data_IF_125364145660
#
_entry.id   IF_125364145660
#
_cell.length_a   1.000
_cell.length_b   1.000
_cell.length_c   1.000
_cell.angle_alpha   90.00
_cell.angle_beta   90.00
_cell.angle_gamma   90.00
#
_symmetry.space_group_name_H-M   'P 1'
#
loop_
_entity.id
_entity.type
_entity.pdbx_description
1 polymer ?
#
# COMPACT_ATOMS: atom_id res chain seq x y z
N UNK A 1 21.31 -0.37 -11.15
CA UNK A 1 20.26 -0.29 -12.45
C UNK A 1 19.26 -1.72 -11.93
N UNK A 2 18.24 -0.83 -11.36
CA UNK A 2 16.78 -1.98 -10.93
C UNK A 2 15.78 -1.78 -12.46
N UNK A 3 15.75 -3.07 -12.75
CA UNK A 3 15.12 -3.38 -13.78
C UNK A 3 14.02 -3.42 -13.41
N UNK A 4 12.63 -1.54 -13.79
CA UNK A 4 11.69 -1.53 -13.47
C UNK A 4 11.14 -2.11 -14.84
N UNK A 5 10.19 -3.16 -14.75
CA UNK A 5 9.89 -3.71 -16.15
C UNK A 5 8.41 -2.89 -16.00
N UNK A 6 7.71 -3.12 -17.24
CA UNK A 6 6.74 -1.62 -17.75
C UNK A 6 5.47 -1.84 -16.64
N UNK A 7 5.33 -1.24 -15.69
CA UNK A 7 4.47 -0.77 -15.08
C UNK A 7 3.73 0.34 -15.66
N UNK A 8 2.71 0.68 -16.02
CA UNK A 8 1.86 1.51 -16.80
C UNK A 8 0.40 1.78 -16.52
N UNK A 9 -0.04 2.38 -15.31
CA UNK A 9 -1.19 2.70 -15.12
C UNK A 9 -1.63 3.90 -16.21
N UNK A 10 -3.33 3.68 -15.91
CA UNK A 10 -3.54 5.11 -16.13
C UNK A 10 -3.72 5.87 -15.13
N UNK A 11 -3.04 6.92 -15.18
CA UNK A 11 -3.55 8.25 -14.33
C UNK A 11 -4.68 8.54 -14.48
N UNK A 12 -5.47 8.95 -13.31
CA UNK A 12 -6.52 9.92 -13.78
C UNK A 12 -6.49 11.21 -13.32
N UNK A 13 -7.19 12.42 -14.54
CA UNK A 13 -6.79 13.68 -14.55
C UNK A 13 -7.27 14.09 -13.54
N UNK A 14 -6.70 15.20 -12.71
CA UNK A 14 -7.43 15.68 -11.87
C UNK A 14 -8.14 17.54 -12.34
N UNK A 15 -7.77 17.50 -13.36
CA UNK A 15 -8.46 19.23 -13.51
C UNK A 15 -9.59 19.74 -14.41
N UNK A 16 -10.56 19.97 -13.50
CA UNK A 16 -11.61 20.53 -14.04
C UNK A 16 -11.95 21.73 -12.80
N UNK A 17 -12.80 23.00 -13.02
CA UNK A 17 -12.23 24.13 -11.88
C UNK A 17 -13.64 23.60 -10.80
N UNK A 18 -13.11 24.15 -9.68
CA UNK A 18 -13.74 24.07 -8.49
C UNK A 18 -14.60 22.83 -7.72
N UNK A 19 -14.52 21.67 -8.52
CA UNK A 19 -15.21 20.38 -8.23
C UNK A 19 -13.75 19.36 -7.86
N UNK A 20 -13.90 18.99 -6.91
CA UNK A 20 -12.98 17.69 -6.56
C UNK A 20 -13.27 16.14 -7.44
N UNK A 21 -12.56 16.54 -8.74
CA UNK A 21 -12.50 15.45 -9.95
C UNK A 21 -12.64 14.14 -9.12
N UNK A 22 -12.57 12.87 -10.07
CA UNK A 22 -11.92 11.53 -9.73
C UNK A 22 -10.82 11.22 -9.30
N UNK A 23 -9.63 12.41 -10.63
CA UNK A 23 -8.45 11.89 -9.94
C UNK A 23 -7.97 12.83 -8.92
N UNK A 24 -8.44 14.28 -7.98
CA UNK A 24 -8.39 14.90 -7.54
C UNK A 24 -8.91 13.99 -5.80
N UNK A 25 -9.81 13.09 -5.79
CA UNK A 25 -10.20 12.70 -4.83
C UNK A 25 -9.34 11.41 -4.84
N UNK A 26 -8.67 10.77 -5.51
CA UNK A 26 -7.21 9.73 -5.71
C UNK A 26 -5.87 10.40 -5.08
N UNK A 27 -5.65 11.20 -5.60
CA UNK A 27 -4.62 12.48 -4.79
C UNK A 27 -4.94 12.85 -3.59
N UNK A 28 -6.08 13.04 -3.22
CA UNK A 28 -6.11 13.70 -2.06
C UNK A 28 -6.10 12.20 -0.72
N UNK A 29 -6.03 11.55 -1.57
CA UNK A 29 -6.38 10.24 -0.86
C UNK A 29 -4.90 9.36 -0.57
N UNK A 30 -4.17 9.54 -1.43
CA UNK A 30 -2.43 9.43 -1.16
C UNK A 30 -2.15 10.61 -0.38
N UNK A 31 -2.49 11.64 -0.51
CA UNK A 31 -1.68 12.68 0.34
C UNK A 31 -1.96 12.50 1.60
N UNK A 32 -3.06 11.91 1.83
CA UNK A 32 -3.16 11.71 3.36
C UNK A 32 -3.15 10.38 3.84
N UNK A 33 -2.64 9.66 3.02
CA UNK A 33 -1.72 8.28 3.36
C UNK A 33 -0.44 8.84 3.60
N UNK A 34 0.17 9.77 2.77
CA UNK A 34 1.37 10.42 3.46
C UNK A 34 1.61 10.75 4.34
N UNK A 35 0.70 11.12 4.67
CA UNK A 35 0.13 12.29 5.93
C UNK A 35 0.38 11.52 6.98
N UNK A 36 -0.20 10.24 6.74
CA UNK A 36 -0.43 8.89 8.42
C UNK A 36 1.01 8.41 8.01
N UNK A 37 0.97 7.99 7.00
CA UNK A 37 2.76 7.46 7.12
C UNK A 37 3.93 8.81 8.04
N UNK A 38 3.50 9.51 7.72
CA UNK A 38 4.62 10.68 8.07
C UNK A 38 4.52 11.22 9.65
N UNK A 39 3.81 11.15 9.95
CA UNK A 39 2.87 10.87 11.73
C UNK A 39 2.79 9.65 12.21
N UNK A 40 3.18 9.01 11.82
CA UNK A 40 3.89 7.51 12.43
C UNK A 40 5.25 6.93 12.51
N UNK A 41 6.11 8.32 11.35
CA UNK A 41 7.47 8.26 11.44
C UNK A 41 8.16 7.96 10.79
N UNK A 42 7.52 7.47 9.24
CA UNK A 42 8.13 6.72 8.04
C UNK A 42 8.62 7.66 7.33
N UNK A 43 9.91 7.63 6.94
CA UNK A 43 10.44 8.00 5.91
C UNK A 43 9.52 8.23 4.69
N UNK A 44 9.09 9.15 4.04
CA UNK A 44 7.86 9.67 2.99
C UNK A 44 8.55 10.48 1.76
N UNK A 45 8.58 9.73 0.66
CA UNK A 45 9.02 10.03 -0.45
C UNK A 45 8.12 10.03 -1.82
N UNK A 46 8.12 10.82 -2.77
CA UNK A 46 7.03 10.27 -4.03
C UNK A 46 8.38 10.19 -5.29
N UNK A 47 7.99 9.13 -6.14
CA UNK A 47 9.02 8.27 -7.25
C UNK A 47 8.29 8.54 -7.94
N UNK A 48 9.14 8.67 -9.30
CA UNK A 48 8.51 8.53 -10.89
C UNK A 48 8.38 7.07 -11.17
N UNK A 49 7.55 6.47 -10.92
CA UNK A 49 7.83 4.90 -11.81
C UNK A 49 7.06 4.99 -13.60
N UNK A 50 8.32 5.38 -14.35
CA UNK A 50 7.77 5.48 -16.03
C UNK A 50 6.34 6.45 -16.24
N UNK A 51 6.38 7.60 -15.29
CA UNK A 51 5.34 8.66 -15.34
C UNK A 51 4.24 8.47 -14.57
N UNK A 52 4.82 7.35 -14.05
CA UNK A 52 3.09 6.72 -12.68
C UNK A 52 3.90 7.69 -11.41
N UNK A 53 3.42 8.56 -11.16
CA UNK A 53 3.71 9.31 -9.09
C UNK A 53 3.05 8.15 -8.05
N UNK A 54 4.12 7.51 -7.61
CA UNK A 54 4.33 6.19 -6.25
C UNK A 54 5.41 6.98 -4.73
N UNK A 55 4.33 6.74 -4.33
CA UNK A 55 4.59 7.30 -3.34
C UNK A 55 5.46 6.32 -2.16
N UNK A 56 6.36 6.50 -1.76
CA UNK A 56 7.14 5.05 -0.92
C UNK A 56 7.22 6.34 0.58
N UNK A 57 6.75 5.27 1.03
CA UNK A 57 6.82 5.31 2.83
C UNK A 57 8.05 4.24 3.43
N UNK A 58 9.08 4.39 4.08
CA UNK A 58 9.53 3.99 5.00
C UNK A 58 9.80 3.67 6.10
N UNK A 59 10.01 2.62 7.08
CA UNK A 59 10.39 2.33 8.66
C UNK A 59 10.91 1.48 8.64
N UNK A 60 11.84 1.26 9.74
CA UNK A 60 12.28 0.21 10.26
C UNK A 60 11.91 0.05 11.80
N UNK A 61 11.24 -1.07 12.03
CA UNK A 61 10.86 -1.36 13.65
C UNK A 61 11.65 -2.50 14.20
N UNK A 62 12.49 -2.54 15.38
CA UNK A 62 12.97 -3.45 16.10
C UNK A 62 11.95 -3.07 16.99
N UNK A 63 11.90 -4.74 18.08
CA UNK A 63 11.54 -4.66 18.79
C UNK A 63 11.56 -6.40 19.91
N UNK A 64 12.11 -5.80 20.96
CA UNK A 64 12.97 -7.34 21.52
C UNK A 64 11.67 -8.89 21.24
N UNK A 65 10.76 -8.25 21.85
CA UNK A 65 9.24 -9.65 21.41
C UNK A 65 9.23 -9.83 20.29
N UNK A 66 9.98 -9.49 19.30
CA UNK A 66 10.26 -10.18 18.19
C UNK A 66 11.68 -10.91 17.91
N UNK A 67 12.20 -11.28 18.84
CA UNK A 67 13.47 -12.34 18.82
C UNK A 67 14.91 -11.58 18.64
N UNK A 68 14.87 -9.70 18.94
CA UNK A 68 16.00 -8.53 18.55
C UNK A 68 15.92 -9.01 16.67
N UNK A 69 14.76 -9.12 16.51
CA UNK A 69 14.95 -8.60 14.66
C UNK A 69 14.00 -7.42 14.50
N UNK A 70 15.00 -6.84 13.33
CA UNK A 70 14.22 -5.39 12.72
C UNK A 70 12.93 -5.80 11.73
N UNK A 71 12.27 -5.13 12.01
CA UNK A 71 11.00 -5.44 10.38
C UNK A 71 11.13 -4.09 9.68
N UNK A 72 11.68 -4.23 8.08
CA UNK A 72 11.36 -3.45 7.58
C UNK A 72 10.40 -3.30 6.88
N UNK A 73 9.43 -2.15 6.86
CA UNK A 73 8.39 -1.87 6.44
C UNK A 73 8.28 -0.75 5.17
N UNK A 74 7.95 -1.08 4.06
CA UNK A 74 8.05 0.02 2.73
C UNK A 74 6.55 -0.42 2.66
N UNK A 75 5.87 1.16 2.25
CA UNK A 75 4.39 1.03 1.73
C UNK A 75 4.42 1.33 0.15
N UNK A 76 3.87 1.23 -0.62
CA UNK A 76 4.44 1.56 -2.07
C UNK A 76 3.09 2.16 -2.02
N UNK A 77 2.44 3.11 -3.06
CA UNK A 77 1.27 3.07 -2.90
C UNK A 77 0.87 3.98 -4.00
N UNK A 78 0.23 3.97 -5.47
CA UNK A 78 0.35 4.23 -6.94
C UNK A 78 -1.45 4.36 -7.29
N UNK A 79 -1.19 5.78 -7.85
CA UNK A 79 -2.72 5.77 -8.52
C UNK A 79 -3.29 5.07 -9.59
N UNK A 80 -4.24 4.81 -9.44
CA UNK A 80 -5.06 4.24 -11.05
C UNK A 80 -6.54 4.57 -11.36
N UNK A 81 -6.53 5.03 -12.43
CA UNK A 81 -8.35 5.25 -12.90
C UNK A 81 -9.06 4.09 -12.40
N UNK A 82 -8.83 2.52 -12.75
CA UNK A 82 -9.71 1.63 -13.00
C UNK A 82 -8.12 0.60 -12.22
N UNK A 83 -8.91 -0.28 -11.15
CA UNK A 83 -7.81 -1.35 -10.68
C UNK A 83 -8.91 -3.18 -11.02
N UNK A 84 -7.82 -3.96 -11.53
CA UNK A 84 -7.90 -4.93 -11.83
C UNK A 84 -7.59 -5.76 -11.00
N UNK A 85 -7.73 -6.90 -10.68
CA UNK A 85 -7.01 -7.95 -10.17
C UNK A 85 -5.67 -8.11 -10.90
N UNK A 86 -5.40 -8.04 -12.38
CA UNK A 86 -3.99 -8.48 -12.78
C UNK A 86 -3.16 -7.38 -12.65
N UNK A 87 -3.75 -5.87 -12.44
CA UNK A 87 -2.79 -4.38 -12.00
C UNK A 87 -2.57 -4.86 -10.80
N UNK A 88 -3.21 -5.35 -9.64
CA UNK A 88 -2.84 -5.40 -8.08
C UNK A 88 -1.79 -5.95 -7.95
N UNK A 89 -1.82 -7.34 -8.69
CA UNK A 89 -1.06 -8.77 -8.81
C UNK A 89 0.18 -8.25 -9.53
N UNK A 90 0.73 -7.37 -10.55
CA UNK A 90 1.34 -6.94 -11.42
C UNK A 90 2.29 -6.15 -10.40
N UNK A 91 1.59 -5.09 -9.97
CA UNK A 91 1.80 -3.89 -9.31
C UNK A 91 2.89 -4.57 -8.01
N UNK A 92 2.17 -5.10 -7.11
CA UNK A 92 2.36 -6.46 -5.95
C UNK A 92 4.31 -7.03 -6.33
N UNK A 93 3.94 -7.24 -7.44
CA UNK A 93 4.99 -8.30 -7.70
C UNK A 93 6.35 -7.09 -7.75
N UNK A 94 5.83 -6.13 -8.62
CA UNK A 94 6.85 -4.75 -9.07
C UNK A 94 7.36 -4.01 -7.76
N UNK A 95 6.72 -3.77 -7.02
CA UNK A 95 6.61 -3.13 -5.34
C UNK A 95 7.51 -4.42 -4.65
N UNK A 96 7.52 -5.83 -4.96
CA UNK A 96 8.11 -6.41 -4.17
C UNK A 96 9.59 -6.54 -4.57
N UNK A 97 9.93 -6.71 -5.58
CA UNK A 97 11.16 -6.54 -6.68
C UNK A 97 12.00 -5.42 -6.02
N UNK A 98 11.01 -4.32 -6.09
CA UNK A 98 11.93 -2.81 -5.50
C UNK A 98 12.13 -3.30 -3.95
N UNK A 99 11.49 -3.44 -3.36
CA UNK A 99 11.57 -4.20 -2.29
C UNK A 99 12.97 -4.84 -1.60
N UNK A 100 12.98 -5.59 -2.66
CA UNK A 100 13.89 -6.88 -2.55
C UNK A 100 15.22 -5.66 -3.17
N UNK A 101 15.61 -5.02 -4.05
CA UNK A 101 16.49 -4.78 -4.70
C UNK A 101 16.85 -3.37 -3.92
N UNK A 102 16.20 -3.10 -2.74
CA UNK A 102 16.43 -2.28 -1.70
C UNK A 102 17.42 -3.56 -0.34
N UNK A 103 17.04 -4.66 -0.23
CA UNK A 103 17.40 -5.37 1.16
C UNK A 103 18.32 -5.02 1.02
N UNK A 104 19.25 -5.27 -0.07
CA UNK A 104 21.12 -5.20 0.32
C UNK A 104 21.43 -3.55 1.58
N UNK A 105 20.31 -2.79 1.51
CA UNK A 105 20.62 -1.57 2.48
C UNK A 105 20.34 -2.27 3.97
N UNK A 106 19.39 -2.81 4.41
CA UNK A 106 18.55 -3.47 4.98
C UNK A 106 19.46 -4.53 5.89
N UNK A 107 20.85 -3.80 6.24
CA UNK A 107 21.65 -4.57 7.07
C UNK A 107 21.34 -5.28 8.56
N UNK A 108 21.89 -6.87 8.50
CA UNK A 108 21.60 -7.33 9.33
C UNK A 108 21.28 -8.63 9.37
N UNK A 109 21.73 -9.77 10.07
CA UNK A 109 21.96 -11.21 9.53
C UNK A 109 19.96 -11.80 10.72
N UNK A 110 19.06 -10.72 10.96
CA UNK A 110 18.14 -10.68 11.43
C UNK A 110 16.64 -9.93 11.25
N UNK A 111 16.73 -9.51 9.74
CA UNK A 111 16.39 -8.70 9.28
C UNK A 111 14.64 -9.02 8.78
N UNK A 112 13.51 -8.50 8.93
CA UNK A 112 12.79 -9.10 8.06
C UNK A 112 12.34 -7.91 7.61
N UNK A 113 11.58 -8.47 6.41
CA UNK A 113 11.10 -7.07 4.92
C UNK A 113 9.44 -7.42 4.87
N UNK A 114 8.78 -6.46 5.00
CA UNK A 114 7.03 -6.27 4.56
C UNK A 114 6.90 -5.06 3.49
N UNK A 115 6.19 -5.33 2.85
CA UNK A 115 5.58 -4.71 1.81
C UNK A 115 4.10 -4.56 1.52
N UNK A 116 3.65 -3.02 1.39
CA UNK A 116 1.94 -2.82 1.48
C UNK A 116 1.72 -2.11 0.29
N UNK A 117 1.82 -2.74 -0.96
CA UNK A 117 1.48 -2.64 -2.22
C UNK A 117 0.31 -2.00 -2.09
N UNK A 118 0.04 -0.35 -2.35
CA UNK A 118 -1.37 -0.18 -2.43
C UNK A 118 -1.88 0.19 -3.98
N UNK A 119 -2.70 0.06 -4.57
CA UNK A 119 -3.36 0.66 -5.66
C UNK A 119 -4.88 1.45 -5.36
N UNK A 120 -4.76 2.66 -5.50
CA UNK A 120 -6.19 3.26 -5.10
C UNK A 120 -6.13 4.42 -6.46
N UNK A 121 -8.04 3.93 -6.55
CA UNK A 121 -8.51 3.94 -8.09
C UNK A 121 -9.89 4.39 -7.02
N UNK A 122 -10.93 5.01 -8.64
CA UNK A 122 -11.94 5.58 -8.70
C UNK A 122 -12.76 3.92 -8.72
N UNK A 123 -12.67 3.41 -9.69
CA UNK A 123 -13.07 1.94 -10.15
C UNK A 123 -12.72 0.80 -9.53
N UNK A 124 -12.63 0.35 -8.48
CA UNK A 124 -11.79 -0.91 -8.44
C UNK A 124 -13.05 -2.69 -8.35
N UNK A 125 -12.22 -3.13 -9.35
CA UNK A 125 -12.96 -4.64 -9.78
C UNK A 125 -13.29 -5.21 -8.01
N UNK A 126 -14.78 -5.57 -7.81
CA UNK A 126 -15.02 -6.57 -6.58
C UNK A 126 -13.55 -7.78 -6.70
N UNK A 127 -13.27 -8.40 -7.57
CA UNK A 127 -12.14 -9.10 -7.53
C UNK A 127 -10.96 -8.82 -7.13
N UNK A 128 -10.50 -7.45 -7.62
CA UNK A 128 -9.34 -7.01 -6.65
C UNK A 128 -9.42 -6.85 -5.13
N UNK A 129 -10.72 -6.25 -4.97
CA UNK A 129 -10.66 -6.17 -3.66
C UNK A 129 -10.46 -6.97 -2.74
N UNK A 130 -11.44 -8.36 -3.14
CA UNK A 130 -11.35 -9.93 -2.81
C UNK A 130 -10.24 -10.34 -2.95
N UNK A 131 -9.41 -10.04 -4.03
CA UNK A 131 -7.89 -10.83 -3.91
C UNK A 131 -7.23 -10.34 -2.88
N UNK A 132 -7.01 -8.90 -2.95
CA UNK A 132 -5.97 -8.57 -1.45
C UNK A 132 -6.44 -8.74 -0.55
N UNK A 133 -8.05 -8.63 -0.23
CA UNK A 133 -8.67 -9.58 0.98
C UNK A 133 -8.18 -10.83 1.64
N UNK A 134 -7.80 -11.52 0.92
CA UNK A 134 -7.16 -13.04 1.02
C UNK A 134 -5.88 -13.27 0.65
N UNK A 135 -5.31 -12.50 0.03
CA UNK A 135 -3.94 -12.54 -0.09
C UNK A 135 -2.41 -11.69 0.90
N UNK A 136 -1.88 -12.87 0.95
CA UNK A 136 -0.47 -12.34 1.40
C UNK A 136 0.50 -13.21 0.75
N UNK A 137 1.31 -12.96 -0.10
CA UNK A 137 2.32 -13.03 -0.30
C UNK A 137 3.74 -13.31 0.31
N UNK A 138 4.13 -14.20 0.37
CA UNK A 138 5.64 -14.71 1.05
C UNK A 138 6.53 -14.80 0.03
N UNK A 139 7.96 -14.33 -0.14
CA UNK A 139 8.89 -14.87 -1.03
C UNK A 139 9.94 -14.24 -0.45
N UNK A 140 11.05 -15.13 -0.52
CA UNK A 140 12.43 -15.04 0.27
C UNK A 140 12.60 -14.13 1.73
N UNK A 141 11.62 -14.76 2.52
CA UNK A 141 11.94 -14.12 4.28
C UNK A 141 10.90 -13.18 4.14
N UNK A 142 10.51 -12.48 2.64
CA UNK A 142 10.08 -10.68 2.76
C UNK A 142 8.16 -11.24 2.63
N UNK A 143 7.65 -10.10 2.98
CA UNK A 143 6.21 -10.43 3.10
C UNK A 143 5.41 -9.56 2.26
N UNK A 144 4.17 -9.53 1.26
CA UNK A 144 3.92 -8.31 0.81
C UNK A 144 2.21 -8.84 1.28
N UNK A 145 1.45 -7.88 2.04
CA UNK A 145 0.54 -7.79 2.26
C UNK A 145 -0.61 -6.41 0.82
N UNK A 146 -1.16 -6.79 -0.51
CA UNK A 146 -2.19 -6.23 -1.18
C UNK A 146 -3.00 -5.43 -0.55
N UNK A 147 -3.11 -3.69 -1.07
CA UNK A 147 -4.20 -2.81 -1.18
C UNK A 147 -4.41 -2.19 -1.71
N UNK A 148 -5.95 -2.83 -2.06
CA UNK A 148 -6.81 -2.14 -3.00
C UNK A 148 -7.63 -1.05 -2.57
N UNK A 149 -7.50 0.36 -3.29
CA UNK A 149 -8.54 1.15 -2.57
C UNK A 149 -9.41 2.20 -3.23
N UNK A 150 -10.73 1.68 -3.50
CA UNK A 150 -11.79 2.86 -4.24
C UNK A 150 -12.25 4.19 -2.88
N UNK A 151 -11.85 4.78 -4.19
CA UNK A 151 -12.08 5.83 -3.17
C UNK A 151 -13.41 6.67 -3.64
N UNK A 152 -14.10 5.73 -4.54
CA UNK A 152 -15.81 6.22 -4.57
C UNK A 152 -16.72 5.39 -4.02
N UNK A 153 -16.12 3.89 -3.87
CA UNK A 153 -17.07 3.14 -2.86
C UNK A 153 -16.61 3.55 -2.01
N UNK A 154 -15.51 3.78 -1.45
CA UNK A 154 -14.68 4.11 0.06
C UNK A 154 -14.52 2.49 0.56
N UNK A 155 -14.41 1.66 -0.49
CA UNK A 155 -14.19 0.33 0.41
C UNK A 155 -12.39 0.35 0.17
N UNK A 156 -11.60 -0.79 1.22
CA UNK A 156 -10.75 -1.20 1.09
C UNK A 156 -10.18 -2.40 1.13
N UNK A 157 -10.05 -2.93 0.50
CA UNK A 157 -9.50 -4.81 0.57
C UNK A 157 -7.74 -4.81 0.67
N UNK A 158 -7.80 -5.42 2.17
CA UNK A 158 -6.74 -5.85 2.13
C UNK A 158 -6.61 -7.16 3.15
N UNK A 159 -5.19 -7.94 3.46
CA UNK A 159 -5.60 -8.73 3.85
C UNK A 159 -5.57 -8.84 5.68
N UNK A 160 -5.77 -8.58 6.33
CA UNK A 160 -6.33 -7.76 7.79
C UNK A 160 -5.92 -9.78 8.34
N UNK A 161 -5.91 -10.69 8.02
CA UNK A 161 -5.62 -11.96 8.66
C UNK A 161 -4.41 -12.10 9.72
N UNK A 162 -4.37 -13.19 10.02
CA UNK A 162 -3.21 -13.92 10.74
C UNK A 162 -2.43 -15.00 9.94
N UNK A 163 -1.30 -14.42 9.29
CA UNK A 163 -0.09 -15.33 8.26
C UNK A 163 0.30 -16.90 9.36
N UNK A 164 0.54 -17.37 9.11
CA UNK A 164 1.43 -18.97 9.86
C UNK A 164 2.83 -18.59 9.23
N UNK A 165 3.28 -18.01 8.39
CA UNK A 165 4.39 -17.05 8.27
C UNK A 165 4.85 -15.75 8.35
N UNK A 166 5.34 -15.34 9.76
CA UNK A 166 5.51 -13.85 10.21
C UNK A 166 4.27 -14.13 11.46
N UNK A 167 3.66 -14.79 12.20
CA UNK A 167 2.70 -14.58 13.19
C UNK A 167 3.41 -13.47 14.38
N UNK A 168 4.56 -13.33 14.98
CA UNK A 168 5.88 -12.68 15.43
C UNK A 168 5.38 -11.00 15.30
N UNK A 169 4.85 -10.68 13.31
CA UNK A 169 4.53 -9.32 13.08
C UNK A 169 3.16 -8.80 12.47
N UNK A 170 2.17 -10.33 12.63
CA UNK A 170 1.11 -10.33 12.09
C UNK A 170 0.40 -9.11 12.57
N UNK A 171 -0.11 -9.03 14.02
CA UNK A 171 -0.47 -8.15 14.75
C UNK A 171 -0.04 -6.67 14.55
N UNK A 172 1.69 -6.47 13.89
CA UNK A 172 1.75 -4.84 14.08
C UNK A 172 1.82 -4.89 12.43
N UNK A 173 1.44 -5.27 11.56
CA UNK A 173 1.22 -5.08 10.33
C UNK A 173 0.06 -4.78 10.07
N UNK A 174 -0.91 -5.88 10.77
CA UNK A 174 -2.17 -5.24 10.44
C UNK A 174 -2.91 -3.90 11.01
N UNK A 175 -2.36 -3.73 12.33
CA UNK A 175 -2.17 -2.39 12.74
C UNK A 175 -1.80 -1.11 11.80
N UNK A 176 -0.73 -1.30 11.19
CA UNK A 176 -0.12 -0.24 10.39
C UNK A 176 -0.82 -0.57 8.89
N UNK A 177 -1.26 -1.46 8.69
CA UNK A 177 -2.40 -1.47 7.50
C UNK A 177 -3.89 -0.56 7.61
N UNK A 178 -4.29 -0.82 8.52
CA UNK A 178 -5.39 0.14 9.55
C UNK A 178 -5.01 1.43 9.40
N UNK A 179 -4.07 1.32 9.73
CA UNK A 179 -3.55 3.00 10.15
C UNK A 179 -3.28 3.55 8.95
N UNK A 180 -2.67 2.66 7.79
CA UNK A 180 -2.37 3.65 6.65
C UNK A 180 -3.31 4.15 5.69
N UNK A 181 -4.14 2.86 5.71
CA UNK A 181 -5.31 2.79 4.40
C UNK A 181 -6.59 2.42 5.40
N UNK A 182 -7.24 3.22 5.96
CA UNK A 182 -8.66 3.16 6.87
C UNK A 182 -9.36 3.42 5.59
N UNK A 183 -10.96 2.83 5.67
CA UNK A 183 -11.61 3.29 4.70
C UNK A 183 -12.15 4.77 4.53
N UNK A 184 -12.26 4.86 3.71
CA UNK A 184 -12.65 6.55 3.90
C UNK A 184 -13.98 6.45 4.33
N UNK A 185 -14.49 7.20 5.33
CA UNK A 185 -15.82 6.79 6.02
C UNK A 185 -16.71 7.12 5.48
N UNK A 186 -17.98 6.31 5.28
CA UNK A 186 -18.95 6.33 5.08
C UNK A 186 -19.58 7.61 6.00
N UNK A 187 -19.27 8.43 6.26
CA UNK A 187 -19.32 9.49 6.69
C UNK A 187 -20.47 10.11 5.37
N UNK A 188 -21.65 10.19 5.22
CA UNK A 188 -22.47 10.63 5.02
C UNK A 188 -23.30 11.27 5.80
N UNK A 189 -23.56 12.13 6.69
CA UNK A 189 -24.52 12.43 7.75
C UNK A 189 -25.69 11.62 8.05
N UNK A 190 -25.78 10.79 8.71
CA UNK A 190 -27.18 10.28 8.99
C UNK A 190 -27.86 10.91 9.30
N UNK A 191 -28.47 11.90 8.89
CA UNK A 191 -29.66 12.92 9.27
C UNK A 191 -30.82 11.95 9.63
N UNK A 192 -30.82 11.53 11.01
CA UNK A 192 -32.06 11.00 11.67
C UNK A 192 -33.02 11.62 11.77
N UNK A 193 -34.54 10.97 11.77
CA UNK A 193 -35.56 11.39 11.53
C UNK A 193 -35.82 11.99 13.38
#
# INVERSE_FOLDING_TARGET
MVAHLAFRLDVPDARVGGIVTAGGAVEAYIQATAARLAADGCEVRTEDWHGTPVLVGYRADFRLRWMATKLHLLTVVAPAAAVTQGDLETFTNTAFDYAQAQKGQFRGLQSGVAVFPGLVGTHVDPAALAWAGRRQLVRFGSVARPVAVDVTAGAVGCFRGTAALGFVYSGHLRRKLDAYFPQAAADAPTARP
#
